data_IF_875921184614
#
_entry.id   IF_875921184614
#
_cell.length_a   1.000
_cell.length_b   1.000
_cell.length_c   1.000
_cell.angle_alpha   90.00
_cell.angle_beta   90.00
_cell.angle_gamma   90.00
#
_symmetry.space_group_name_H-M   'P 1'
#
loop_
_entity.id
_entity.type
_entity.pdbx_description
1 polymer ?
#
# COMPACT_ATOMS: atom_id res chain seq x y z
N UNK A 1 -14.89 -29.95 -2.86
CA UNK A 1 -14.36 -28.56 -2.92
C UNK A 1 -13.70 -28.38 -1.63
N UNK A 2 -13.50 -29.23 -0.50
CA UNK A 2 -12.76 -29.08 1.04
C UNK A 2 -11.49 -29.47 0.46
N UNK A 3 -11.30 -30.57 -0.20
CA UNK A 3 -10.15 -31.53 -0.24
C UNK A 3 -8.75 -30.58 -0.92
N UNK A 4 -8.91 -28.95 -1.37
CA UNK A 4 -8.38 -28.37 -1.70
C UNK A 4 -7.38 -28.00 -0.23
N UNK A 5 -7.22 -27.79 0.84
CA UNK A 5 -6.87 -27.72 2.07
C UNK A 5 -6.02 -28.97 2.59
N UNK A 6 -6.12 -30.06 1.87
CA UNK A 6 -5.22 -31.12 2.08
C UNK A 6 -3.73 -30.68 1.79
N UNK A 7 -3.53 -29.83 0.80
CA UNK A 7 -2.41 -29.61 0.15
C UNK A 7 -1.64 -28.58 1.14
N UNK A 8 -0.79 -28.96 2.11
CA UNK A 8 0.27 -28.14 2.65
C UNK A 8 0.83 -26.86 2.22
N UNK A 9 0.96 -26.50 0.88
CA UNK A 9 1.50 -25.45 0.18
C UNK A 9 -0.10 -24.54 0.07
N UNK A 10 -1.19 -24.58 -0.07
CA UNK A 10 -2.42 -24.24 0.17
C UNK A 10 -2.82 -23.55 1.12
N UNK A 11 -2.25 -24.25 2.52
CA UNK A 11 -2.79 -23.45 3.35
C UNK A 11 -1.71 -22.82 4.21
N UNK A 12 -0.64 -23.18 3.17
CA UNK A 12 0.92 -22.36 3.63
C UNK A 12 1.00 -20.57 3.30
N UNK A 13 -0.11 -20.61 1.71
CA UNK A 13 -0.68 -19.77 0.98
C UNK A 13 -1.27 -18.78 1.78
N UNK A 14 -2.70 -19.58 2.29
CA UNK A 14 -3.13 -19.15 3.23
C UNK A 14 -3.08 -18.40 4.46
N UNK A 15 -2.23 -18.73 4.82
CA UNK A 15 -1.37 -18.16 6.31
C UNK A 15 -0.63 -17.35 5.43
N UNK A 16 0.21 -17.06 4.59
CA UNK A 16 1.37 -16.76 4.43
C UNK A 16 0.67 -15.21 3.71
N UNK A 17 -0.38 -15.51 2.65
CA UNK A 17 -0.91 -14.51 2.11
C UNK A 17 -1.56 -13.07 2.96
N UNK A 18 -2.47 -14.15 4.28
CA UNK A 18 -3.07 -13.16 5.13
C UNK A 18 -2.01 -12.52 6.10
N UNK A 19 -0.76 -12.75 6.08
CA UNK A 19 0.19 -11.98 6.70
C UNK A 19 0.54 -10.60 5.65
N UNK A 20 0.59 -11.26 4.43
CA UNK A 20 0.98 -9.90 3.74
C UNK A 20 -0.18 -8.94 3.55
N UNK A 21 -1.03 -9.61 3.51
CA UNK A 21 -2.59 -8.77 3.42
C UNK A 21 -2.53 -7.84 4.75
N UNK A 22 -2.63 -7.89 5.86
CA UNK A 22 -2.64 -7.50 6.77
C UNK A 22 -1.47 -6.14 6.87
N UNK A 23 -0.40 -7.16 6.80
CA UNK A 23 0.73 -5.83 6.83
C UNK A 23 1.16 -4.66 5.44
N UNK A 24 0.21 -5.12 4.41
CA UNK A 24 0.54 -4.04 3.18
C UNK A 24 -0.40 -3.29 3.23
N UNK A 25 -1.64 -3.80 3.87
CA UNK A 25 -3.09 -2.74 3.75
C UNK A 25 -2.55 -1.82 5.02
N UNK A 26 -2.01 -1.95 6.12
CA UNK A 26 -1.66 -1.20 7.10
C UNK A 26 -0.22 -0.17 6.96
N UNK A 27 0.10 -0.80 6.18
CA UNK A 27 1.57 0.12 5.15
C UNK A 27 1.11 1.19 4.42
N UNK A 28 0.33 0.43 3.48
CA UNK A 28 -0.90 1.22 1.95
C UNK A 28 -1.11 2.06 2.56
N UNK A 29 -1.72 1.86 3.57
CA UNK A 29 -2.63 3.40 4.46
C UNK A 29 -1.50 4.29 4.75
N UNK A 30 -0.53 4.14 5.19
CA UNK A 30 0.47 5.54 5.72
C UNK A 30 1.36 5.66 4.49
N UNK A 31 1.63 4.99 3.32
CA UNK A 31 2.08 5.13 2.26
C UNK A 31 0.89 6.22 1.18
N UNK A 32 -0.34 5.81 1.27
CA UNK A 32 -1.12 7.12 0.51
C UNK A 32 -1.17 7.75 1.34
N UNK A 33 -1.19 8.51 2.93
CA UNK A 33 -2.11 9.66 3.40
C UNK A 33 -0.31 10.38 3.01
N UNK A 34 0.67 9.82 3.29
CA UNK A 34 1.88 10.33 3.09
C UNK A 34 2.31 10.83 1.80
N UNK A 35 1.59 10.47 0.25
CA UNK A 35 2.23 10.58 -1.04
C UNK A 35 3.81 10.54 -1.09
N UNK A 36 3.72 8.82 -0.54
CA UNK A 36 4.47 8.13 -0.53
C UNK A 36 4.29 6.57 -1.78
N UNK A 37 2.76 6.28 -2.39
CA UNK A 37 2.85 5.37 -3.33
C UNK A 37 3.63 5.16 -4.07
N UNK A 38 4.36 5.87 -5.19
CA UNK A 38 5.21 5.91 -6.28
C UNK A 38 6.52 5.30 -5.24
N UNK A 39 7.28 5.84 -3.95
CA UNK A 39 7.88 5.00 -3.45
C UNK A 39 7.74 3.32 -3.07
N UNK A 40 6.52 3.52 -2.71
CA UNK A 40 6.05 2.18 -2.39
C UNK A 40 6.04 1.37 -3.90
N UNK A 41 5.72 1.86 -4.96
CA UNK A 41 5.53 0.72 -6.55
C UNK A 41 7.54 0.53 -6.75
N UNK A 42 8.14 1.51 -6.80
CA UNK A 42 9.69 1.79 -7.25
C UNK A 42 10.74 1.11 -6.51
N UNK A 43 10.14 0.96 -4.72
CA UNK A 43 10.69 -0.33 -4.21
C UNK A 43 10.90 -1.51 -4.28
N UNK A 44 9.70 -1.90 -4.62
CA UNK A 44 9.18 -3.38 -5.47
C UNK A 44 9.92 -3.55 -6.44
N UNK A 45 10.82 -2.77 -7.52
CA UNK A 45 10.99 -3.08 -8.66
C UNK A 45 12.54 -2.70 -8.51
N UNK A 46 12.72 -2.04 -7.72
CA UNK A 46 14.24 -1.71 -7.16
C UNK A 46 14.59 -3.09 -6.49
N UNK A 47 13.78 -3.98 -5.78
CA UNK A 47 13.94 -5.07 -4.72
C UNK A 47 13.63 -6.27 -5.67
N UNK A 48 13.33 -5.90 -6.96
CA UNK A 48 13.01 -7.36 -8.25
C UNK A 48 15.24 -7.41 -8.26
N UNK A 49 15.26 -6.16 -8.91
CA UNK A 49 16.86 -6.30 -9.36
C UNK A 49 17.76 -6.53 -8.62
N UNK A 50 17.61 -6.50 -7.22
CA UNK A 50 18.71 -6.50 -5.68
C UNK A 50 18.42 -8.79 -6.16
N UNK A 51 16.67 -9.03 -6.09
CA UNK A 51 16.51 -10.38 -6.15
C UNK A 51 17.67 -11.01 -7.26
N UNK A 52 17.47 -10.43 -8.39
CA UNK A 52 18.39 -10.64 -9.59
C UNK A 52 19.64 -10.46 -9.64
N UNK A 53 20.29 -10.15 -8.95
CA UNK A 53 21.84 -9.54 -8.72
C UNK A 53 21.95 -10.43 -7.82
N UNK A 54 21.28 -10.68 -6.74
CA UNK A 54 21.50 -12.01 -5.95
C UNK A 54 21.52 -13.46 -6.34
N UNK A 55 20.58 -13.50 -7.28
CA UNK A 55 20.53 -14.94 -8.18
C UNK A 55 21.82 -15.03 -8.70
N UNK A 56 22.02 -13.98 -9.35
CA UNK A 56 23.57 -13.72 -10.54
C UNK A 56 24.67 -13.85 -9.36
N UNK A 57 24.80 -14.01 -8.17
CA UNK A 57 26.08 -14.01 -7.33
C UNK A 57 25.60 -15.23 -6.88
N UNK A 58 24.45 -16.40 -6.56
CA UNK A 58 24.69 -17.69 -6.38
C UNK A 58 24.22 -17.38 -5.14
N UNK A 59 23.86 -16.33 -4.27
CA UNK A 59 23.55 -15.66 -2.87
C UNK A 59 22.15 -16.05 -3.19
N UNK A 60 20.95 -16.34 -2.23
CA UNK A 60 19.65 -16.35 -1.87
C UNK A 60 18.86 -14.80 -2.32
N UNK A 61 17.54 -15.10 -2.69
CA UNK A 61 17.33 -13.63 -3.52
C UNK A 61 17.01 -13.14 -2.44
N UNK A 62 16.23 -13.32 -1.23
CA UNK A 62 15.56 -12.84 -0.25
C UNK A 62 17.10 -11.78 0.13
N UNK A 63 18.09 -12.25 0.15
CA UNK A 63 19.48 -11.56 0.80
C UNK A 63 19.54 -9.98 0.14
N UNK A 64 19.24 -10.16 -1.57
CA UNK A 64 20.05 -9.50 -2.23
C UNK A 64 18.59 -7.80 -2.35
N UNK A 65 17.18 -9.01 -2.48
CA UNK A 65 16.13 -7.98 -2.19
C UNK A 65 16.14 -7.02 -1.34
N UNK A 66 16.08 -7.61 0.02
CA UNK A 66 16.64 -6.65 1.14
C UNK A 66 17.14 -5.45 1.28
N UNK A 67 18.90 -6.05 0.73
CA UNK A 67 19.81 -4.79 0.75
C UNK A 67 19.22 -3.50 0.23
N UNK A 68 18.89 -4.12 -1.14
CA UNK A 68 18.86 -3.43 -2.09
C UNK A 68 18.07 -2.39 -2.10
N UNK A 69 16.05 -3.14 -1.67
CA UNK A 69 15.09 -1.87 -1.31
C UNK A 69 15.67 -1.23 -0.06
N UNK A 70 16.15 -1.94 0.99
CA UNK A 70 16.70 -1.28 2.37
C UNK A 70 18.02 0.09 1.67
N UNK A 71 18.61 -0.45 1.02
CA UNK A 71 19.57 0.64 0.25
C UNK A 71 18.89 1.98 -0.16
N UNK A 72 18.10 1.23 -1.31
CA UNK A 72 17.43 2.16 -1.96
C UNK A 72 16.12 3.57 -1.03
N UNK A 73 15.86 2.64 0.20
CA UNK A 73 14.61 3.62 1.03
C UNK A 73 15.20 4.43 1.81
N UNK A 74 16.77 3.95 2.04
CA UNK A 74 17.73 4.94 3.09
C UNK A 74 18.26 6.24 1.66
N UNK A 75 18.73 5.58 0.53
CA UNK A 75 19.52 6.52 -0.24
C UNK A 75 18.06 7.73 -0.31
N UNK A 76 16.72 7.18 -0.97
CA UNK A 76 15.25 8.12 -0.94
C UNK A 76 15.42 8.73 -0.10
N UNK A 77 15.43 8.12 1.01
CA UNK A 77 14.97 9.15 2.32
C UNK A 77 15.84 10.03 2.58
N UNK A 78 16.93 10.04 2.61
CA UNK A 78 17.85 11.49 2.90
C UNK A 78 18.14 12.44 1.85
N UNK A 79 17.99 11.57 0.45
CA UNK A 79 18.53 12.31 -0.75
C UNK A 79 17.44 13.72 -1.38
N UNK A 80 16.05 13.30 -0.72
CA UNK A 80 14.69 14.33 -0.69
C UNK A 80 14.47 15.37 0.26
N UNK A 81 14.93 16.44 -0.15
CA UNK A 81 14.58 17.81 0.97
C UNK A 81 12.79 17.84 0.79
N UNK A 82 12.62 18.06 -0.39
CA UNK A 82 10.98 18.09 -0.58
C UNK A 82 10.38 16.67 -1.45
N UNK A 83 8.69 16.91 -1.42
CA UNK A 83 7.94 15.77 -2.29
C UNK A 83 8.36 15.64 -3.39
N UNK A 84 8.56 16.80 -4.05
CA UNK A 84 8.90 16.96 -5.70
C UNK A 84 10.24 16.19 -5.76
N UNK A 85 11.42 16.96 -5.32
CA UNK A 85 12.73 16.58 -5.33
C UNK A 85 13.30 14.42 -4.48
N UNK A 86 11.80 14.30 -3.99
CA UNK A 86 11.32 12.65 -4.02
C UNK A 86 11.49 12.03 -5.00
N UNK A 87 10.64 12.51 -5.49
CA UNK A 87 9.64 11.81 -7.15
C UNK A 87 10.70 11.68 -7.91
N UNK A 88 11.44 12.63 -8.37
CA UNK A 88 12.26 12.48 -9.19
C UNK A 88 13.75 11.52 -9.19
N UNK A 89 13.77 11.40 -7.70
CA UNK A 89 15.11 10.88 -7.15
C UNK A 89 14.44 9.30 -6.51
N UNK A 90 13.58 9.22 -6.93
CA UNK A 90 12.64 7.56 -6.88
C UNK A 90 12.61 7.25 -8.27
N UNK A 91 12.11 7.96 -8.88
CA UNK A 91 12.29 7.57 -10.77
C UNK A 91 13.37 7.41 -11.16
N UNK A 92 14.61 8.25 -10.86
CA UNK A 92 15.95 7.88 -11.24
C UNK A 92 16.89 6.62 -10.70
N UNK A 93 16.51 6.56 -9.50
CA UNK A 93 17.22 5.29 -8.94
C UNK A 93 16.18 3.98 -9.19
N UNK A 94 15.05 4.03 -9.76
CA UNK A 94 14.18 3.00 -9.92
C UNK A 94 14.48 2.60 -11.72
N UNK A 95 14.75 3.51 -12.34
CA UNK A 95 15.79 3.20 -14.08
C UNK A 95 16.76 2.67 -14.23
N UNK A 96 17.87 3.48 -12.80
CA UNK A 96 18.67 2.62 -12.97
C UNK A 96 18.95 1.33 -12.41
N UNK A 97 17.82 1.27 -11.24
CA UNK A 97 18.23 -0.36 -10.90
C UNK A 97 17.85 -1.48 -12.01
N UNK A 98 16.34 -0.98 -12.60
CA UNK A 98 15.81 -2.02 -13.33
C UNK A 98 16.70 -2.19 -14.41
N UNK A 99 17.26 -1.04 -14.98
CA UNK A 99 18.61 -1.32 -16.06
C UNK A 99 19.30 -2.05 -15.54
N UNK A 100 19.76 -2.33 -13.92
CA UNK A 100 21.37 -3.12 -13.62
C UNK A 100 20.77 -4.52 -13.56
N UNK A 101 19.05 -4.54 -12.77
CA UNK A 101 18.41 -5.95 -12.90
C UNK A 101 18.12 -6.44 -14.02
N UNK A 102 18.23 -6.05 -15.23
CA UNK A 102 17.75 -6.57 -16.48
C UNK A 102 19.35 -7.18 -16.99
N UNK A 103 20.73 -6.11 -16.67
CA UNK A 103 21.84 -7.03 -16.74
C UNK A 103 22.03 -8.14 -15.98
N UNK A 104 22.17 -8.10 -14.52
CA UNK A 104 21.83 -9.15 -13.48
C UNK A 104 21.51 -10.52 -14.09
N UNK A 105 19.83 -10.48 -15.07
CA UNK A 105 19.33 -11.13 -15.58
C UNK A 105 19.72 -11.69 -16.57
N UNK A 106 20.52 -10.89 -17.59
CA UNK A 106 21.41 -11.16 -19.44
C UNK A 106 22.38 -11.77 -19.25
N UNK A 107 22.91 -11.22 -17.94
CA UNK A 107 24.27 -12.51 -17.73
C UNK A 107 23.91 -14.16 -16.79
N UNK A 108 22.95 -14.31 -16.33
CA UNK A 108 21.96 -15.48 -15.97
C UNK A 108 21.96 -16.62 -17.04
N UNK A 109 22.04 -17.55 -16.98
CA UNK A 109 21.52 -18.38 -17.89
C UNK A 109 20.37 -18.98 -18.12
N UNK A 110 19.39 -19.03 -16.35
CA UNK A 110 18.46 -19.58 -16.15
C UNK A 110 17.45 -17.61 -16.34
N UNK A 111 17.32 -17.43 -16.98
CA UNK A 111 16.84 -16.00 -17.00
C UNK A 111 15.57 -16.19 -16.40
N UNK A 112 14.79 -17.02 -17.55
CA UNK A 112 12.98 -16.77 -18.09
C UNK A 112 12.51 -17.13 -16.74
N UNK A 113 12.49 -18.59 -15.93
CA UNK A 113 12.14 -18.98 -15.17
C UNK A 113 12.31 -17.92 -13.75
N UNK A 114 13.49 -17.41 -13.37
CA UNK A 114 13.79 -16.98 -11.99
C UNK A 114 13.16 -15.78 -12.44
N UNK A 115 13.10 -15.31 -13.33
CA UNK A 115 12.65 -13.60 -13.87
C UNK A 115 11.05 -13.40 -13.35
N UNK A 116 10.17 -14.51 -13.73
CA UNK A 116 9.05 -15.25 -13.88
C UNK A 116 8.74 -15.37 -12.82
N UNK A 117 9.68 -16.06 -12.04
CA UNK A 117 9.12 -16.93 -10.27
C UNK A 117 9.02 -15.04 -9.50
N UNK A 118 9.88 -14.41 -9.41
CA UNK A 118 10.14 -13.04 -8.72
C UNK A 118 8.81 -12.01 -8.95
N UNK A 119 8.94 -11.90 -10.33
CA UNK A 119 7.58 -11.05 -10.83
C UNK A 119 5.97 -11.39 -10.90
N UNK A 120 5.67 -12.34 -10.67
CA UNK A 120 4.78 -13.14 -10.67
C UNK A 120 4.00 -13.83 -9.40
N UNK A 121 5.35 -14.24 -9.02
CA UNK A 121 5.38 -15.31 -7.59
C UNK A 121 4.65 -16.47 -7.79
N UNK A 122 5.08 -17.78 -7.12
CA UNK A 122 4.35 -19.03 -7.24
C UNK A 122 3.85 -19.11 -6.08
N UNK A 123 2.64 -19.71 -5.78
CA UNK A 123 1.73 -20.16 -4.99
C UNK A 123 2.46 -21.06 -4.49
N UNK A 124 2.68 -21.91 -5.86
CA UNK A 124 2.34 -23.60 -5.94
C UNK A 124 4.37 -23.67 -5.52
N UNK A 125 4.64 -23.74 -4.12
CA UNK A 125 5.93 -23.98 -3.74
C UNK A 125 6.05 -23.60 -2.04
N UNK A 126 5.22 -22.97 -1.95
CA UNK A 126 5.34 -21.65 -0.54
C UNK A 126 6.11 -22.77 0.67
N UNK A 127 7.42 -23.10 0.92
CA UNK A 127 7.45 -23.81 1.99
C UNK A 127 7.40 -23.16 3.39
N UNK A 128 7.03 -24.47 4.55
CA UNK A 128 6.55 -24.09 5.83
C UNK A 128 7.55 -22.84 6.20
N UNK A 129 8.88 -23.07 5.98
CA UNK A 129 9.85 -22.31 6.34
C UNK A 129 9.25 -20.77 5.79
N UNK A 130 9.46 -20.84 4.72
CA UNK A 130 8.62 -18.95 4.00
C UNK A 130 7.81 -18.21 4.42
N UNK A 131 6.68 -19.09 4.61
CA UNK A 131 5.40 -18.88 5.64
C UNK A 131 5.91 -18.33 7.40
N UNK A 132 6.87 -19.12 7.76
CA UNK A 132 7.39 -18.91 9.36
C UNK A 132 7.76 -17.50 9.12
N UNK A 133 9.04 -17.48 8.45
CA UNK A 133 9.39 -16.11 8.04
C UNK A 133 8.78 -14.75 7.61
N UNK A 134 8.45 -15.12 6.89
CA UNK A 134 6.94 -13.98 6.35
C UNK A 134 5.80 -13.85 8.14
N UNK A 135 5.59 -14.63 8.47
CA UNK A 135 4.91 -14.31 9.73
C UNK A 135 5.41 -13.58 11.10
N UNK A 136 6.93 -14.21 10.91
CA UNK A 136 7.77 -13.27 12.07
C UNK A 136 8.06 -12.11 11.59
N UNK A 137 8.60 -11.82 10.88
CA UNK A 137 8.74 -10.17 10.19
C UNK A 137 7.84 -9.67 9.81
N UNK A 138 5.94 -10.04 9.56
CA UNK A 138 5.08 -9.74 9.57
C UNK A 138 4.62 -8.57 10.32
N UNK A 139 4.90 -9.86 11.57
CA UNK A 139 4.77 -9.26 13.19
C UNK A 139 5.56 -7.75 13.43
N UNK A 140 6.76 -8.33 13.39
CA UNK A 140 7.86 -7.22 13.69
C UNK A 140 7.32 -6.40 12.87
N UNK A 141 7.17 -6.14 11.40
CA UNK A 141 7.02 -5.01 10.82
C UNK A 141 5.61 -4.20 10.90
N UNK A 142 4.65 -4.82 11.61
CA UNK A 142 3.56 -4.30 12.71
C UNK A 142 3.74 -3.73 13.84
N UNK A 143 4.78 -4.13 14.79
CA UNK A 143 5.35 -3.75 15.96
C UNK A 143 6.04 -2.70 15.91
N UNK A 144 6.68 -2.48 15.20
CA UNK A 144 7.74 -1.29 14.61
C UNK A 144 7.11 -0.51 14.37
N UNK A 145 5.80 -0.96 13.66
CA UNK A 145 4.67 0.57 12.36
C UNK A 145 4.06 0.99 14.19
N UNK A 146 3.09 0.02 14.29
CA UNK A 146 2.35 0.59 15.83
C UNK A 146 2.93 1.09 16.96
N UNK A 147 4.32 1.46 16.96
CA UNK A 147 5.28 1.99 18.22
C UNK A 147 5.39 3.16 17.53
N UNK A 148 5.26 3.63 15.92
CA UNK A 148 5.69 5.15 15.37
C UNK A 148 4.50 5.27 14.97
N UNK A 149 3.10 4.69 15.16
CA UNK A 149 2.00 5.19 14.96
C UNK A 149 1.76 6.50 15.48
N UNK A 150 1.83 7.38 16.09
CA UNK A 150 1.38 8.12 16.95
C UNK A 150 2.39 9.15 15.91
N UNK A 151 3.65 9.63 16.07
CA UNK A 151 4.93 10.04 15.61
C UNK A 151 4.65 10.01 13.33
N UNK A 152 3.84 8.99 12.70
CA UNK A 152 3.29 8.63 11.75
C UNK A 152 2.49 9.85 11.46
N UNK A 153 1.64 9.43 11.96
CA UNK A 153 0.03 9.84 12.04
C UNK A 153 0.07 11.45 11.99
N UNK A 154 0.65 12.03 13.21
CA UNK A 154 1.17 13.37 13.31
C UNK A 154 1.64 14.09 12.48
N UNK A 155 2.95 13.50 11.82
CA UNK A 155 3.90 14.33 10.87
C UNK A 155 3.16 13.77 9.43
N UNK A 156 2.53 13.23 9.24
CA UNK A 156 1.74 13.16 7.69
C UNK A 156 0.53 13.80 7.76
N UNK A 157 -0.40 14.44 8.61
CA UNK A 157 -1.55 15.64 8.91
C UNK A 157 -0.88 16.61 8.44
N UNK A 158 0.47 17.36 9.38
CA UNK A 158 0.93 18.56 9.41
C UNK A 158 2.64 18.56 9.32
N UNK A 159 3.11 18.37 8.61
CA UNK A 159 4.19 18.54 8.62
C UNK A 159 5.38 19.70 9.27
N UNK A 160 4.64 20.68 9.25
CA UNK A 160 5.19 22.07 9.51
C UNK A 160 4.97 22.04 11.06
N UNK A 161 3.90 21.87 11.61
CA UNK A 161 3.77 22.05 13.12
C UNK A 161 4.72 20.95 13.59
N UNK A 162 4.59 19.62 12.96
CA UNK A 162 5.51 18.82 13.27
C UNK A 162 7.12 19.10 13.59
N UNK A 163 7.57 19.84 12.60
CA UNK A 163 8.69 20.16 12.48
C UNK A 163 8.99 21.49 13.89
N UNK A 164 7.81 22.08 13.95
CA UNK A 164 8.23 23.07 14.82
C UNK A 164 8.10 22.70 16.24
N UNK A 165 7.32 21.45 16.47
CA UNK A 165 7.13 20.92 17.91
C UNK A 165 8.66 19.71 17.69
N UNK A 166 9.64 20.03 17.14
CA UNK A 166 11.10 19.27 17.08
C UNK A 166 11.44 18.05 16.60
N UNK A 167 9.68 17.24 15.70
CA UNK A 167 10.15 15.89 15.47
C UNK A 167 10.62 15.59 14.36
N UNK A 168 12.01 14.89 14.18
CA UNK A 168 12.68 14.57 13.09
C UNK A 168 11.99 14.01 11.74
N UNK A 169 11.27 14.61 11.16
CA UNK A 169 10.50 14.43 9.97
C UNK A 169 11.03 13.65 9.36
N UNK A 170 12.37 14.31 8.57
CA UNK A 170 13.12 13.14 7.66
C UNK A 170 13.91 12.02 8.28
N UNK A 171 14.04 11.69 9.31
CA UNK A 171 14.27 10.21 10.20
C UNK A 171 12.69 9.26 10.13
N UNK A 172 11.69 9.96 10.24
CA UNK A 172 10.18 9.05 10.27
C UNK A 172 10.13 8.92 9.20
N UNK A 173 11.00 9.95 7.80
CA UNK A 173 10.51 9.67 6.50
C UNK A 173 11.56 7.96 5.98
N UNK A 174 12.72 7.95 6.93
CA UNK A 174 13.75 7.06 6.34
C UNK A 174 13.32 5.77 7.11
N UNK A 175 12.73 5.82 8.01
CA UNK A 175 12.24 4.64 8.95
C UNK A 175 11.27 4.41 7.99
N UNK A 176 10.41 4.60 7.98
CA UNK A 176 9.05 4.50 7.53
C UNK A 176 9.37 3.72 5.79
N UNK A 177 10.06 4.16 5.37
CA UNK A 177 10.50 3.61 3.86
C UNK A 177 11.39 2.64 4.01
N UNK A 178 12.26 2.21 5.18
CA UNK A 178 12.88 1.10 5.75
C UNK A 178 11.89 0.15 6.23
N UNK A 179 10.68 0.42 6.55
CA UNK A 179 9.52 -0.38 7.01
C UNK A 179 8.97 -1.18 5.81
N UNK A 180 9.07 0.10 4.99
CA UNK A 180 7.82 -0.29 3.48
C UNK A 180 9.26 -1.40 2.90
N UNK A 181 10.19 -1.07 2.84
CA UNK A 181 11.31 -2.27 2.06
C UNK A 181 11.31 -3.25 2.48
N UNK A 182 11.46 -3.40 3.91
CA UNK A 182 11.09 -4.93 4.99
C UNK A 182 9.84 -5.62 4.62
N UNK A 183 8.54 -5.04 4.31
CA UNK A 183 7.50 -5.03 3.90
C UNK A 183 7.38 -5.66 2.65
N UNK A 184 7.55 -5.40 1.61
CA UNK A 184 7.80 -5.35 0.23
C UNK A 184 8.79 -6.74 0.19
N UNK A 185 10.00 -6.67 0.72
CA UNK A 185 10.68 -7.66 0.67
C UNK A 185 10.66 -9.00 0.80
N UNK A 186 9.55 -9.20 2.16
CA UNK A 186 9.01 -9.93 2.65
C UNK A 186 7.87 -10.76 1.71
N UNK A 187 6.98 -9.55 1.22
CA UNK A 187 6.12 -10.02 0.63
C UNK A 187 6.28 -10.57 -0.72
N UNK A 188 7.28 -10.12 -1.43
CA UNK A 188 7.91 -10.70 -2.95
C UNK A 188 7.66 -12.22 -2.82
N UNK A 189 8.28 -12.68 -2.03
CA UNK A 189 8.13 -13.93 -2.46
C UNK A 189 7.20 -15.04 -2.37
N UNK A 190 6.01 -14.47 -1.41
CA UNK A 190 5.05 -15.35 -1.54
C UNK A 190 4.04 -14.39 -2.74
N UNK A 191 3.54 -13.59 -3.23
CA UNK A 191 2.60 -12.55 -3.80
C UNK A 191 3.20 -11.68 -5.17
N UNK A 192 4.59 -12.26 -5.27
CA UNK A 192 5.22 -11.51 -6.05
C UNK A 192 5.41 -9.75 -6.46
N UNK A 193 6.08 -9.06 -7.12
CA UNK A 193 6.21 -7.89 -7.16
C UNK A 193 5.41 -7.24 -7.68
N UNK A 194 4.43 -7.78 -8.36
CA UNK A 194 3.31 -6.76 -9.21
C UNK A 194 2.45 -6.96 -8.61
N UNK A 195 1.98 -7.56 -7.58
CA UNK A 195 1.04 -7.99 -6.84
C UNK A 195 0.65 -7.37 -5.17
N UNK A 196 2.15 -6.71 -4.80
CA UNK A 196 2.69 -6.54 -3.36
C UNK A 196 1.67 -5.12 -3.58
N UNK A 197 1.58 -4.40 -4.80
CA UNK A 197 1.99 -2.82 -4.94
C UNK A 197 0.33 -2.88 -5.22
N UNK A 198 -0.32 -3.91 -6.17
CA UNK A 198 -1.72 -3.98 -5.98
C UNK A 198 -2.14 -4.10 -4.53
N UNK A 199 -1.75 -4.90 -3.72
CA UNK A 199 -2.26 -5.11 -1.99
C UNK A 199 -1.80 -3.81 -1.14
N UNK A 200 -0.51 -2.90 -1.59
CA UNK A 200 -0.81 -1.86 -0.61
C UNK A 200 -1.59 -0.93 -1.27
N UNK A 201 -1.91 -0.77 -2.27
CA UNK A 201 -2.70 0.41 -2.46
C UNK A 201 -4.17 0.40 -2.95
N UNK A 202 -4.34 -0.80 -4.02
CA UNK A 202 -5.54 -1.70 -3.72
C UNK A 202 -6.72 -0.88 -2.84
N UNK A 203 -6.58 -2.04 -1.77
CA UNK A 203 -7.35 -1.99 -0.15
C UNK A 203 -7.15 -0.63 0.08
N UNK A 204 -5.99 0.07 0.96
CA UNK A 204 -6.08 1.03 1.13
C UNK A 204 -6.45 2.42 0.29
N UNK A 205 -6.51 2.35 -0.79
CA UNK A 205 -7.12 3.44 -1.80
C UNK A 205 -8.50 3.24 -1.16
N UNK A 206 -8.98 2.44 -1.01
CA UNK A 206 -10.49 2.22 -1.28
C UNK A 206 -11.17 2.32 0.42
N UNK A 207 -10.46 2.10 1.11
CA UNK A 207 -10.57 1.97 2.41
C UNK A 207 -10.65 3.52 2.89
N UNK A 208 -9.42 4.13 2.37
CA UNK A 208 -9.80 5.86 3.11
C UNK A 208 -10.80 6.95 2.34
N UNK A 209 -11.08 6.71 1.31
CA UNK A 209 -12.31 7.05 0.73
C UNK A 209 -13.99 7.04 1.14
N UNK A 210 -14.11 5.41 1.83
CA UNK A 210 -14.95 5.03 2.83
C UNK A 210 -15.08 5.54 4.33
N UNK A 211 -13.79 5.40 4.91
CA UNK A 211 -13.97 5.40 6.04
C UNK A 211 -13.70 6.74 6.87
N UNK A 212 -14.03 7.61 7.86
CA UNK A 212 -14.09 8.28 8.63
C UNK A 212 -12.98 9.01 9.13
N UNK A 213 -12.70 7.54 9.68
CA UNK A 213 -11.40 7.88 10.77
C UNK A 213 -9.88 7.19 10.40
N UNK A 214 -9.08 7.43 11.12
CA UNK A 214 -7.95 6.59 10.37
C UNK A 214 -7.71 5.38 10.85
N UNK A 215 -8.16 4.63 12.16
CA UNK A 215 -8.27 3.48 12.45
C UNK A 215 -9.33 2.93 11.89
N UNK A 216 -9.95 3.40 11.70
CA UNK A 216 -11.63 2.61 10.84
C UNK A 216 -11.00 2.71 9.09
N UNK A 217 -10.19 3.30 8.60
CA UNK A 217 -9.58 3.44 7.39
C UNK A 217 -8.84 2.04 7.40
N UNK A 218 -7.77 1.75 7.94
CA UNK A 218 -6.91 0.77 8.26
C UNK A 218 -7.92 -0.24 8.55
N UNK A 219 -8.76 -0.83 9.52
CA UNK A 219 -9.36 -1.81 9.79
C UNK A 219 -10.20 -2.08 8.54
N UNK A 220 -10.85 -1.13 7.48
CA UNK A 220 -11.18 -1.44 6.37
C UNK A 220 -10.20 -1.92 5.07
N UNK A 221 -9.15 -1.34 5.59
CA UNK A 221 -7.69 -1.56 4.02
C UNK A 221 -7.71 -3.51 4.59
N UNK A 222 -7.33 -3.33 5.28
CA UNK A 222 -7.32 -5.07 6.20
C UNK A 222 -8.51 -5.98 5.78
N UNK A 223 -9.45 -5.77 6.03
CA UNK A 223 -11.09 -6.72 6.18
C UNK A 223 -10.51 -6.72 4.25
N UNK A 224 -10.30 -5.58 3.68
CA UNK A 224 -10.61 -5.91 1.84
C UNK A 224 -9.65 -6.69 1.36
N UNK A 225 -8.35 -6.49 1.88
CA UNK A 225 -6.73 -6.80 1.42
C UNK A 225 -6.96 -8.60 1.69
N UNK A 226 -7.49 -8.95 3.33
CA UNK A 226 -7.49 -10.61 3.23
C UNK A 226 -8.44 -10.87 1.96
N UNK A 227 -9.78 -9.95 2.09
CA UNK A 227 -10.96 -10.39 1.01
C UNK A 227 -10.36 -10.96 -0.53
N UNK A 228 -9.46 -9.94 -0.85
CA UNK A 228 -9.20 -9.89 -2.10
C UNK A 228 -7.91 -10.59 -2.47
N UNK A 229 -7.24 -11.56 -1.44
CA UNK A 229 -6.22 -12.48 -1.18
C UNK A 229 -6.92 -13.74 -1.57
N UNK A 230 -7.52 -13.87 -0.29
CA UNK A 230 -9.08 -15.10 -0.31
C UNK A 230 -9.63 -15.46 -1.10
N UNK A 231 -9.92 -14.47 -1.72
CA UNK A 231 -10.93 -15.12 -3.43
C UNK A 231 -9.88 -14.93 -4.39
N UNK A 232 -8.56 -14.33 -4.59
CA UNK A 232 -8.09 -14.38 -5.44
C UNK A 232 -6.81 -15.75 -5.35
N UNK A 233 -6.42 -16.54 -4.15
CA UNK A 233 -6.30 -17.58 -3.91
C UNK A 233 -7.23 -18.80 -4.47
N UNK A 234 -8.44 -18.58 -4.30
CA UNK A 234 -9.52 -19.38 -4.00
C UNK A 234 -10.14 -19.55 -5.73
N UNK A 235 -10.13 -18.24 -6.35
CA UNK A 235 -10.33 -18.69 -8.02
C UNK A 235 -9.44 -19.11 -8.15
N UNK A 236 -7.98 -18.48 -8.08
CA UNK A 236 -7.03 -19.45 -8.96
C UNK A 236 -6.74 -20.82 -8.65
N UNK A 237 -6.98 -21.65 -7.84
CA UNK A 237 -6.88 -22.83 -7.15
C UNK A 237 -8.39 -23.62 -8.05
N UNK A 238 -9.53 -23.16 -8.21
CA UNK A 238 -10.71 -23.44 -8.43
C UNK A 238 -11.16 -23.73 -10.10
N UNK A 239 -10.18 -22.38 -10.93
CA UNK A 239 -9.76 -22.53 -12.28
C UNK A 239 -9.00 -22.82 -12.70
N UNK A 240 -8.81 -24.47 -13.46
CA UNK A 240 -7.96 -24.36 -14.59
C UNK A 240 -9.03 -24.15 -15.76
N UNK A 241 -9.62 -23.05 -15.76
CA UNK A 241 -10.05 -22.70 -16.85
C UNK A 241 -9.88 -22.87 -18.08
N UNK A 242 -10.67 -24.14 -18.48
CA UNK A 242 -10.55 -24.90 -20.00
C UNK A 242 -11.21 -23.48 -21.04
N UNK A 243 -10.87 -22.33 -21.29
CA UNK A 243 -10.56 -21.57 -22.51
C UNK A 243 -10.98 -22.13 -23.73
N UNK A 244 -11.50 -22.77 -24.21
CA UNK A 244 -11.48 -23.42 -25.74
C UNK A 244 -11.96 -21.85 -26.53
N UNK A 245 -10.66 -21.83 -27.23
CA UNK A 245 -9.78 -22.77 -28.15
C UNK A 245 -8.37 -22.23 -27.80
N UNK A 246 -8.29 -21.76 -26.66
CA UNK A 246 -6.82 -21.42 -26.05
C UNK A 246 -6.58 -22.88 -24.94
N UNK A 247 -5.26 -23.75 -24.66
CA UNK A 247 -4.60 -23.97 -23.76
C UNK A 247 -5.32 -23.79 -22.56
N UNK A 248 -5.47 -24.89 -21.82
CA UNK A 248 -5.65 -24.65 -19.68
C UNK A 248 -4.40 -23.46 -19.55
N UNK A 249 -4.63 -22.76 -19.20
CA UNK A 249 -4.55 -21.09 -18.68
C UNK A 249 -4.80 -21.14 -17.06
N UNK A 250 -4.09 -22.01 -16.36
CA UNK A 250 -4.00 -21.46 -15.17
C UNK A 250 -3.85 -19.86 -14.89
N UNK A 251 -4.96 -19.26 -14.20
CA UNK A 251 -4.97 -17.95 -13.79
C UNK A 251 -4.05 -17.86 -13.17
N UNK A 252 -3.22 -16.94 -13.30
CA UNK A 252 -2.24 -16.49 -12.46
C UNK A 252 -2.85 -15.79 -11.11
N UNK A 253 -2.67 -15.55 -9.94
CA UNK A 253 -3.22 -14.95 -8.82
C UNK A 253 -3.29 -13.30 -8.47
N UNK A 254 -2.26 -12.84 -9.26
CA UNK A 254 -1.79 -11.85 -9.48
C UNK A 254 -2.90 -11.02 -10.35
N UNK A 255 -3.58 -12.04 -11.56
CA UNK A 255 -4.33 -11.17 -12.27
C UNK A 255 -6.10 -10.93 -11.84
N UNK A 256 -6.01 -12.29 -10.69
CA UNK A 256 -7.39 -12.52 -10.26
C UNK A 256 -7.63 -11.48 -8.92
N UNK A 257 -6.68 -10.76 -7.80
CA UNK A 257 -6.02 -9.75 -7.13
C UNK A 257 -6.24 -8.63 -6.99
N UNK A 258 -5.38 -8.72 -8.51
CA UNK A 258 -5.63 -7.19 -9.13
C UNK A 258 -6.98 -6.80 -9.68
N UNK A 259 -7.85 -7.49 -10.64
CA UNK A 259 -9.22 -7.40 -10.94
C UNK A 259 -10.24 -7.20 -10.36
N UNK A 260 -10.00 -8.23 -8.73
CA UNK A 260 -11.09 -7.62 -7.17
C UNK A 260 -10.54 -6.05 -7.17
N UNK A 261 -9.55 -6.55 -6.61
CA UNK A 261 -8.95 -4.48 -6.32
C UNK A 261 -9.72 -3.85 -7.20
N UNK A 262 -9.56 -3.65 -8.63
CA UNK A 262 -9.75 -2.67 -9.58
C UNK A 262 -11.48 -2.57 -9.51
N UNK A 263 -12.01 -3.59 -9.68
CA UNK A 263 -13.52 -4.01 -9.24
C UNK A 263 -14.20 -2.78 -8.63
N UNK A 264 -13.50 -3.15 -7.63
CA UNK A 264 -13.79 -2.48 -6.25
C UNK A 264 -13.60 -1.38 -5.90
N UNK A 265 -12.54 -0.50 -6.17
CA UNK A 265 -11.81 0.94 -6.24
C UNK A 265 -12.94 1.47 -7.07
N UNK A 266 -13.08 1.07 -8.78
CA UNK A 266 -13.70 2.04 -9.60
C UNK A 266 -15.16 2.77 -9.13
N UNK A 267 -16.06 1.97 -8.66
CA UNK A 267 -17.42 1.81 -8.14
C UNK A 267 -17.30 2.97 -6.99
N UNK A 268 -16.67 3.30 -6.05
CA UNK A 268 -16.37 3.40 -4.28
C UNK A 268 -15.91 5.07 -5.31
N UNK A 269 -14.56 4.59 -6.48
CA UNK A 269 -14.21 5.86 -6.85
C UNK A 269 -15.53 7.40 -7.58
N UNK A 270 -16.41 6.73 -8.76
CA UNK A 270 -17.17 7.19 -9.11
C UNK A 270 -18.59 7.51 -8.60
N UNK A 271 -18.88 6.94 -7.51
CA UNK A 271 -19.75 7.13 -6.32
C UNK A 271 -19.66 8.11 -5.26
N UNK A 272 -18.13 7.90 -4.78
CA UNK A 272 -17.51 9.21 -4.11
C UNK A 272 -18.08 10.40 -4.25
N UNK A 273 -18.22 11.25 -5.11
CA UNK A 273 -18.10 12.62 -5.86
C UNK A 273 -19.77 12.71 -5.23
N UNK A 274 -21.11 11.49 -5.67
CA UNK A 274 -21.89 12.01 -5.41
C UNK A 274 -22.25 11.43 -4.36
N UNK A 275 -22.17 11.10 -3.26
CA UNK A 275 -21.99 10.44 -1.95
C UNK A 275 -21.72 12.28 -1.33
N UNK A 276 -20.62 12.58 -1.30
CA UNK A 276 -20.13 13.77 -0.79
C UNK A 276 -21.45 15.05 -1.07
N UNK A 277 -21.65 15.30 -2.12
CA UNK A 277 -22.53 16.30 -2.68
C UNK A 277 -23.66 16.23 -2.64
N UNK A 278 -23.90 15.03 -2.15
CA UNK A 278 -25.89 14.62 -1.27
C UNK A 278 -25.38 15.56 0.49
N UNK A 279 -24.56 14.60 1.03
CA UNK A 279 -24.28 15.02 2.17
C UNK A 279 -23.93 16.65 2.63
N UNK A 280 -23.39 17.62 2.04
CA UNK A 280 -23.03 18.73 2.07
C UNK A 280 -23.92 19.47 1.79
N UNK A 281 -25.51 19.38 0.84
CA UNK A 281 -26.55 19.72 0.77
C UNK A 281 -27.26 19.49 1.66
N UNK A 282 -27.06 18.54 2.92
CA UNK A 282 -27.54 18.20 3.81
C UNK A 282 -27.78 19.12 5.50
N UNK A 283 -26.12 19.01 5.49
CA UNK A 283 -25.30 19.94 6.16
C UNK A 283 -25.99 21.72 6.26
N UNK A 284 -25.65 21.95 4.90
CA UNK A 284 -26.36 23.39 4.30
C UNK A 284 -27.98 23.75 4.72
N UNK A 285 -28.47 22.38 4.69
CA UNK A 285 -29.99 22.50 4.47
C UNK A 285 -30.53 22.61 5.89
N UNK A 286 -29.44 22.51 7.33
CA UNK A 286 -30.06 22.62 8.77
C UNK A 286 -30.53 23.81 8.50
N UNK A 287 -31.75 24.45 8.54
CA UNK A 287 -31.99 26.16 9.11
C UNK A 287 -31.33 26.40 10.21
N UNK A 288 -30.52 27.79 9.80
CA UNK A 288 -29.77 28.75 10.94
C UNK A 288 -30.80 28.91 11.84
N UNK A 289 -30.44 28.69 12.78
CA UNK A 289 -31.35 29.35 13.99
C UNK A 289 -31.67 30.56 13.76
N UNK A 290 -32.62 31.22 13.42
CA UNK A 290 -33.77 32.74 12.91
C UNK A 290 -33.02 33.45 14.48
N UNK A 291 -32.37 34.05 14.40
CA UNK A 291 -32.02 35.24 15.43
C UNK A 291 -30.51 35.70 15.80
N UNK A 292 -30.59 36.79 15.77
CA UNK A 292 -30.99 37.94 15.78
C UNK A 292 -30.31 38.92 14.28
N UNK A 293 -31.55 39.70 13.85
CA UNK A 293 -31.47 41.04 12.93
C UNK A 293 -30.66 42.33 13.40
N UNK A 294 -30.05 42.38 12.65
CA UNK A 294 -29.22 43.91 13.34
C UNK A 294 -30.11 45.10 13.15
N UNK A 295 -31.59 44.94 13.45
CA UNK A 295 -32.24 45.57 12.22
C UNK A 295 -33.05 46.41 14.02
N UNK A 296 -32.71 46.55 15.21
CA UNK A 296 -32.67 47.39 16.20
C UNK A 296 -31.93 48.19 16.47
N UNK A 297 -30.55 48.30 15.73
CA UNK A 297 -29.49 49.72 16.21
C UNK A 297 -30.13 50.61 15.19
N UNK A 298 -30.80 50.56 14.51
CA UNK A 298 -31.16 51.94 13.62
C UNK A 298 -31.82 52.89 14.46
N UNK A 299 -32.99 52.46 15.01
CA UNK A 299 -33.63 53.43 15.64
C UNK A 299 -33.41 54.29 16.61
N UNK A 300 -32.01 54.34 17.11
CA UNK A 300 -31.74 55.23 18.54
C UNK A 300 -30.64 56.37 17.81
N UNK A 301 -30.91 57.30 16.84
CA UNK A 301 -30.57 58.67 16.95
C UNK A 301 -31.66 60.00 17.16
N UNK A 302 -33.16 59.46 16.99
CA UNK A 302 -33.98 60.51 16.95
C UNK A 302 -34.82 60.74 17.88
N UNK A 303 -34.88 60.05 19.11
CA UNK A 303 -35.72 60.41 19.88
C UNK A 303 -34.07 61.31 21.29
N UNK A 304 -33.74 61.77 21.24
CA UNK A 304 -32.91 62.16 22.17
C UNK A 304 -32.73 63.98 21.45
N UNK A 305 -33.54 64.25 20.18
CA UNK A 305 -33.73 65.63 19.32
C UNK A 305 -34.92 66.13 19.86
N UNK A 306 -35.85 65.67 20.51
CA UNK A 306 -37.27 65.86 21.17
C UNK A 306 -37.23 66.30 22.78
N UNK A 307 -36.98 66.14 23.68
CA UNK A 307 -36.53 66.47 25.03
C UNK A 307 -35.14 68.00 24.76
N UNK A 308 -35.69 68.93 25.56
CA UNK A 308 -35.45 69.94 25.66
C UNK A 308 -34.01 69.83 26.08
#
# INVERSE_FOLDING_TARGET
MFDIFAYSFIRNAFIAGTCVAIVAAVVGYFLIVRGLTFAGHSLAHIGFAGAAGAVFLGIHPVIGLLIFTIGSGVGIGFLARTLRERDIAIGVVTTFTLALGFLFLSLYRGYAEKAYSILFGTIVGISSLDSTVTLIFSILALAVLCFLFRPLLFSSVDPEVAQARGMPVRLLSVLFLVIVAITISISVQIVGVLLIFTLLVGPAATAIRIARTPLGAIALSIVLGIIYIWVGIYLAAITPLNFYPLNTVSLPISFCVATISFGVYLPVRLLSPLWLNRRRRELTAQPQPLAMQPEQAKMEPEVLRSSR
#
